data_IF_677172537292
#
_entry.id   IF_677172537292
#
_cell.length_a   1.000
_cell.length_b   1.000
_cell.length_c   1.000
_cell.angle_alpha   90.00
_cell.angle_beta   90.00
_cell.angle_gamma   90.00
#
_symmetry.space_group_name_H-M   'P 1'
#
loop_
_entity.id
_entity.type
_entity.pdbx_description
1 polymer ?
#
# COMPACT_ATOMS: atom_id res chain seq x y z
N UNK A 1 9.64 6.83 -15.69
CA UNK A 1 8.46 7.80 -15.06
C UNK A 1 7.50 7.18 -14.63
N UNK A 2 6.79 6.91 -13.19
CA UNK A 2 6.08 6.01 -12.43
C UNK A 2 4.94 7.04 -11.72
N UNK A 3 4.09 6.34 -11.76
CA UNK A 3 2.71 6.93 -11.16
C UNK A 3 2.62 6.32 -9.91
N UNK A 4 2.63 7.27 -8.65
CA UNK A 4 2.49 6.79 -7.14
C UNK A 4 1.37 7.01 -6.58
N UNK A 5 0.66 6.13 -5.68
CA UNK A 5 -0.73 6.42 -4.90
C UNK A 5 0.09 6.28 -3.34
N UNK A 6 -0.87 7.22 -2.88
CA UNK A 6 -0.49 7.55 -1.50
C UNK A 6 -1.90 7.92 -0.81
N UNK A 7 -1.75 7.67 0.37
CA UNK A 7 -2.37 7.82 2.06
C UNK A 7 -1.81 9.04 2.01
N UNK A 8 -2.44 9.97 2.71
CA UNK A 8 -1.59 11.20 3.50
C UNK A 8 -2.79 12.04 4.94
N UNK A 9 -2.23 11.46 5.90
CA UNK A 9 -2.67 12.12 7.35
C UNK A 9 -2.44 12.79 8.20
N UNK A 10 -2.55 13.46 8.96
CA UNK A 10 -2.41 13.89 10.24
C UNK A 10 -2.09 12.85 11.09
N UNK A 11 -2.90 11.64 11.30
CA UNK A 11 -3.35 10.69 12.25
C UNK A 11 -2.62 9.42 11.85
N UNK A 12 -2.12 8.51 12.22
CA UNK A 12 -1.80 7.33 11.98
C UNK A 12 -2.66 6.22 11.71
N UNK A 13 -2.88 5.84 10.23
CA UNK A 13 -3.72 5.07 9.65
C UNK A 13 -4.03 3.36 10.55
N UNK A 14 -4.84 2.77 9.92
CA UNK A 14 -4.81 1.42 10.62
C UNK A 14 -4.42 0.44 9.40
N UNK A 15 -3.16 0.15 9.24
CA UNK A 15 -3.00 -0.84 7.99
C UNK A 15 -2.94 -2.00 8.35
N UNK A 16 -4.35 -2.48 7.40
CA UNK A 16 -5.25 -3.50 7.50
C UNK A 16 -6.06 -3.43 6.52
N UNK A 17 -5.93 -4.53 5.26
CA UNK A 17 -6.98 -5.28 4.67
C UNK A 17 -6.04 -6.35 5.30
N UNK A 18 -6.56 -6.71 6.76
CA UNK A 18 -6.76 -8.18 6.93
C UNK A 18 -7.61 -9.37 6.61
N UNK A 19 -7.07 -9.78 5.27
CA UNK A 19 -8.12 -11.21 5.41
C UNK A 19 -7.56 -11.97 5.97
N UNK A 20 -9.14 -12.28 6.57
CA UNK A 20 -9.11 -13.71 7.74
C UNK A 20 -8.04 -14.89 7.20
N UNK A 21 -7.53 -14.73 5.83
CA UNK A 21 -6.51 -16.16 5.11
C UNK A 21 -5.17 -16.03 5.93
N UNK A 22 -4.77 -14.84 6.58
CA UNK A 22 -3.38 -14.38 6.67
C UNK A 22 -2.51 -15.02 8.50
N UNK A 23 -2.46 -16.59 8.57
CA UNK A 23 -2.03 -16.99 9.90
C UNK A 23 -0.58 -16.83 9.66
N UNK A 24 -0.30 -15.86 11.35
CA UNK A 24 1.35 -15.86 11.38
C UNK A 24 1.73 -17.16 11.17
N UNK A 25 2.89 -17.01 10.52
CA UNK A 25 3.71 -18.34 10.69
C UNK A 25 5.57 -18.13 11.21
N UNK A 26 6.01 -19.24 11.84
CA UNK A 26 7.04 -19.18 12.00
C UNK A 26 7.81 -19.83 11.12
N UNK A 27 9.63 -19.70 11.14
CA UNK A 27 10.68 -19.99 9.80
C UNK A 27 10.23 -21.35 9.60
N UNK A 28 10.09 -22.58 10.75
CA UNK A 28 9.84 -23.96 11.01
C UNK A 28 8.93 -23.83 10.03
N UNK A 29 7.68 -23.39 10.56
CA UNK A 29 6.46 -23.72 9.14
C UNK A 29 5.90 -23.23 7.99
N UNK A 30 7.10 -22.31 7.71
CA UNK A 30 7.22 -21.95 6.29
C UNK A 30 8.12 -23.41 5.38
N UNK A 31 9.17 -23.96 6.15
CA UNK A 31 10.12 -24.74 5.90
C UNK A 31 9.07 -26.21 5.66
N UNK A 32 8.36 -26.33 6.27
CA UNK A 32 7.33 -27.59 6.37
C UNK A 32 6.32 -27.60 4.86
N UNK A 33 6.06 -26.40 4.71
CA UNK A 33 5.36 -26.26 3.37
C UNK A 33 5.64 -26.44 2.32
N UNK A 34 6.89 -26.10 1.48
CA UNK A 34 7.67 -26.36 0.69
C UNK A 34 8.97 -26.41 0.85
N UNK A 35 9.75 -26.78 -0.11
CA UNK A 35 11.51 -27.12 -0.62
C UNK A 35 12.03 -26.03 0.21
N UNK A 36 12.79 -26.58 1.52
CA UNK A 36 13.37 -25.30 1.89
C UNK A 36 14.30 -24.73 1.95
N UNK A 37 15.44 -25.27 0.87
CA UNK A 37 16.26 -24.23 -0.18
C UNK A 37 16.39 -23.07 -0.76
N UNK A 38 14.97 -23.17 -1.29
CA UNK A 38 14.56 -22.12 -2.19
C UNK A 38 13.94 -20.99 -1.29
N UNK A 39 13.29 -20.97 -0.31
CA UNK A 39 12.55 -20.07 0.57
C UNK A 39 13.81 -19.91 1.68
N UNK A 40 14.67 -20.23 2.03
CA UNK A 40 16.19 -19.81 2.57
C UNK A 40 17.03 -18.88 1.99
N UNK A 41 17.00 -19.46 0.43
CA UNK A 41 17.67 -18.49 -0.97
C UNK A 41 17.46 -17.31 -1.17
N UNK A 42 16.27 -17.47 -1.08
CA UNK A 42 15.16 -16.13 -1.42
C UNK A 42 15.14 -15.14 -0.34
N UNK A 43 15.02 -15.90 0.83
CA UNK A 43 15.03 -14.47 2.34
C UNK A 43 16.30 -14.11 2.46
N UNK A 44 17.45 -14.27 1.91
CA UNK A 44 18.70 -14.42 2.49
C UNK A 44 19.15 -13.57 0.85
N UNK A 45 18.83 -13.92 -0.05
CA UNK A 45 19.65 -13.27 -1.47
C UNK A 45 18.70 -11.86 -1.62
N UNK A 46 17.56 -12.04 -1.38
CA UNK A 46 16.36 -11.39 -1.60
C UNK A 46 15.78 -10.18 -0.92
N UNK A 47 15.65 -10.62 0.14
CA UNK A 47 15.32 -10.14 1.52
C UNK A 47 16.20 -9.55 2.32
N UNK A 48 17.41 -9.87 2.10
CA UNK A 48 18.54 -9.72 2.87
C UNK A 48 18.82 -10.05 4.29
N UNK A 49 17.55 -11.04 4.78
CA UNK A 49 17.37 -11.78 5.95
C UNK A 49 18.28 -12.67 6.35
N UNK A 50 19.17 -12.66 7.75
CA UNK A 50 19.69 -13.69 8.08
C UNK A 50 19.55 -14.44 8.71
N UNK A 51 18.54 -15.64 7.93
CA UNK A 51 18.18 -16.90 8.81
C UNK A 51 18.43 -17.07 9.64
N UNK A 52 19.83 -17.67 9.94
CA UNK A 52 20.37 -17.93 10.84
C UNK A 52 20.10 -17.24 12.21
N UNK A 53 19.52 -15.94 12.45
CA UNK A 53 19.91 -15.02 13.52
C UNK A 53 18.40 -15.12 13.57
N UNK A 54 17.17 -15.61 13.23
CA UNK A 54 15.97 -15.85 13.59
C UNK A 54 15.95 -16.89 14.41
N UNK A 55 14.84 -16.54 15.37
CA UNK A 55 14.33 -18.05 16.66
C UNK A 55 13.44 -18.31 15.44
N UNK A 56 13.45 -19.89 15.20
CA UNK A 56 12.61 -20.97 14.13
C UNK A 56 11.20 -20.93 14.66
N UNK A 57 11.30 -20.55 15.91
CA UNK A 57 9.86 -20.81 16.20
C UNK A 57 8.93 -19.27 16.36
N UNK A 58 9.97 -18.08 16.44
CA UNK A 58 9.13 -17.11 16.00
C UNK A 58 8.05 -16.60 15.36
N UNK A 59 6.71 -16.66 15.60
CA UNK A 59 5.86 -16.03 14.32
C UNK A 59 6.31 -14.74 13.57
N UNK A 60 6.75 -14.71 12.93
CA UNK A 60 7.47 -13.65 12.36
C UNK A 60 7.07 -13.32 10.61
N UNK A 61 6.39 -14.25 9.86
CA UNK A 61 5.96 -14.15 9.11
C UNK A 61 4.46 -14.15 8.38
N UNK A 62 4.34 -13.87 7.62
CA UNK A 62 2.91 -14.15 6.81
C UNK A 62 2.74 -14.14 5.31
N UNK A 63 2.49 -15.88 5.10
CA UNK A 63 2.35 -15.90 3.75
C UNK A 63 0.80 -15.30 3.33
N UNK A 64 0.88 -14.69 2.17
CA UNK A 64 -0.30 -13.96 1.83
C UNK A 64 -0.86 -15.14 0.83
N UNK A 65 -1.81 -15.12 1.24
CA UNK A 65 -2.46 -15.99 0.25
C UNK A 65 -2.71 -15.18 -1.33
N UNK A 66 -1.40 -15.21 -2.03
CA UNK A 66 -1.65 -14.57 -3.51
C UNK A 66 -2.73 -14.60 -4.81
N UNK A 67 -3.45 -14.85 -3.86
CA UNK A 67 -4.88 -14.90 -5.04
C UNK A 67 -6.00 -14.25 -4.97
N UNK A 68 -6.13 -13.34 -3.75
CA UNK A 68 -7.17 -12.63 -3.53
C UNK A 68 -6.77 -11.11 -3.23
N UNK A 69 -5.53 -10.69 -3.34
CA UNK A 69 -4.98 -9.76 -2.59
C UNK A 69 -4.83 -8.56 -3.93
N UNK A 70 -5.70 -7.86 -3.72
CA UNK A 70 -5.57 -6.90 -5.25
C UNK A 70 -5.13 -4.91 -4.66
N UNK A 71 -4.30 -4.94 -3.70
CA UNK A 71 -3.76 -3.89 -3.03
C UNK A 71 -2.85 -4.16 -1.89
N UNK A 72 -1.56 -4.19 -1.69
CA UNK A 72 -1.04 -3.17 -0.82
C UNK A 72 -1.08 -2.47 0.13
N UNK A 73 -0.73 -1.95 1.46
CA UNK A 73 -0.58 -0.36 2.02
C UNK A 73 0.46 -0.41 2.79
N UNK A 74 1.70 -0.05 2.67
CA UNK A 74 2.55 0.30 3.32
C UNK A 74 3.00 1.96 4.01
N UNK A 75 3.39 1.73 4.99
CA UNK A 75 4.04 3.27 5.15
C UNK A 75 5.50 3.61 5.14
N UNK A 76 5.18 4.26 4.00
CA UNK A 76 6.58 5.47 3.65
C UNK A 76 7.04 6.32 4.54
N UNK A 77 8.09 6.01 4.60
CA UNK A 77 9.05 6.94 5.71
C UNK A 77 9.90 7.46 5.03
N UNK A 78 10.69 7.39 3.96
CA UNK A 78 11.63 8.14 3.13
C UNK A 78 10.79 9.62 2.66
N UNK A 79 11.55 10.63 2.10
CA UNK A 79 11.15 11.77 1.64
C UNK A 79 11.22 11.04 -0.02
N UNK A 80 10.08 11.28 -0.71
CA UNK A 80 9.83 10.88 -1.49
C UNK A 80 9.56 12.77 -2.78
N UNK A 81 8.77 12.39 -3.65
CA UNK A 81 7.88 12.85 -4.48
C UNK A 81 6.52 13.66 -3.94
N UNK A 82 5.99 13.27 -3.19
CA UNK A 82 4.69 13.68 -2.50
C UNK A 82 4.98 14.38 -0.87
N UNK A 83 6.34 14.15 -0.71
CA UNK A 83 6.27 14.94 0.49
C UNK A 83 6.54 16.95 -0.01
N UNK A 84 6.20 17.41 -1.61
CA UNK A 84 6.31 18.39 -1.88
C UNK A 84 4.87 18.97 -2.01
N UNK A 85 4.12 17.71 -2.20
CA UNK A 85 2.81 18.02 -2.45
C UNK A 85 1.53 18.09 -1.21
N UNK A 86 2.33 17.30 0.09
CA UNK A 86 1.18 17.33 1.27
C UNK A 86 2.29 17.65 2.32
N UNK A 87 2.06 18.44 3.54
CA UNK A 87 2.49 18.83 5.00
C UNK A 87 1.80 17.38 6.24
N UNK A 88 1.84 16.21 5.55
CA UNK A 88 0.71 15.52 6.30
C UNK A 88 2.03 14.69 6.58
N UNK A 89 1.96 14.10 8.33
CA UNK A 89 3.47 13.42 8.56
C UNK A 89 3.04 12.04 8.53
N UNK A 90 1.70 11.31 8.38
CA UNK A 90 1.60 10.08 8.10
C UNK A 90 1.19 9.74 6.75
N UNK A 91 2.62 9.31 5.93
CA UNK A 91 2.40 8.89 4.31
C UNK A 91 2.65 7.28 3.96
N UNK A 92 1.81 6.84 3.19
CA UNK A 92 1.61 5.39 3.10
C UNK A 92 1.66 5.63 1.44
N UNK A 93 2.52 4.24 1.30
CA UNK A 93 2.44 4.27 -0.28
C UNK A 93 1.73 2.88 -0.84
N UNK A 94 0.56 3.05 -2.02
CA UNK A 94 -0.77 2.17 -1.99
C UNK A 94 0.16 1.42 -3.60
N UNK A 95 0.47 -0.05 -3.07
CA UNK A 95 0.89 -0.58 -4.51
C UNK A 95 -0.20 -1.60 -4.41
N UNK A 96 -0.76 -1.69 -6.33
CA UNK A 96 -2.12 -1.86 -6.59
C UNK A 96 -1.22 -3.23 -7.76
N UNK A 97 -1.89 -4.66 -7.40
CA UNK A 97 -1.34 -5.62 -8.14
C UNK A 97 -2.32 -5.95 -8.96
N UNK A 98 -3.79 -5.52 -8.91
CA UNK A 98 -5.09 -6.34 -9.67
C UNK A 98 -6.03 -5.11 -9.88
N UNK A 99 -5.64 -4.21 -11.47
CA UNK A 99 -6.26 -2.76 -11.57
C UNK A 99 -7.92 -3.25 -12.17
N UNK A 100 -8.15 -4.16 -12.27
CA UNK A 100 -9.65 -4.32 -12.31
C UNK A 100 -10.70 -5.00 -11.25
N UNK A 101 -9.77 -5.17 -10.20
CA UNK A 101 -10.33 -5.94 -8.95
C UNK A 101 -10.12 -4.83 -7.93
N UNK A 102 -9.48 -4.20 -7.91
CA UNK A 102 -9.01 -3.05 -6.59
C UNK A 102 -9.61 -2.05 -5.92
N UNK A 103 -10.92 -1.53 -6.52
CA UNK A 103 -11.35 -0.24 -6.18
C UNK A 103 -12.71 -0.48 -5.40
N UNK A 104 -13.51 -1.70 -5.38
CA UNK A 104 -14.13 -2.15 -4.72
C UNK A 104 -13.24 -2.40 -2.56
N UNK A 105 -12.42 -3.54 -3.08
CA UNK A 105 -11.76 -3.55 -1.49
C UNK A 105 -10.76 -2.27 -0.85
N UNK A 106 -10.61 -1.77 -2.05
CA UNK A 106 -9.96 -0.61 -1.41
C UNK A 106 -10.95 1.04 -0.74
N UNK A 107 -11.99 0.47 -1.45
CA UNK A 107 -12.83 1.47 -0.78
C UNK A 107 -13.36 1.78 -0.09
N UNK A 108 -13.73 -0.11 0.39
CA UNK A 108 -14.12 -1.08 1.35
C UNK A 108 -12.82 -0.55 2.69
N UNK A 109 -12.04 -0.61 2.44
CA UNK A 109 -10.93 0.05 3.26
C UNK A 109 -10.82 0.99 3.68
N UNK A 110 -11.03 1.98 2.74
CA UNK A 110 -10.50 3.21 3.37
C UNK A 110 -12.08 3.85 4.02
N UNK A 111 -13.04 3.29 3.80
CA UNK A 111 -14.16 3.77 4.74
C UNK A 111 -14.16 3.43 5.99
N UNK A 112 -13.03 2.49 6.47
CA UNK A 112 -13.18 2.08 7.65
C UNK A 112 -11.74 3.38 8.34
N UNK A 113 -11.46 3.80 7.90
CA UNK A 113 -10.42 4.73 8.40
C UNK A 113 -11.70 6.49 8.77
N UNK A 114 -11.51 6.00 10.34
CA UNK A 114 -11.95 7.07 11.30
C UNK A 114 -11.58 8.61 11.67
N UNK A 115 -10.50 8.84 10.72
CA UNK A 115 -9.83 9.65 10.52
C UNK A 115 -9.84 10.63 9.10
N UNK A 116 -9.84 11.99 8.85
CA UNK A 116 -9.34 12.34 7.77
C UNK A 116 -8.33 12.08 6.91
N UNK A 117 -8.90 11.69 5.98
CA UNK A 117 -7.11 11.47 5.11
C UNK A 117 -7.40 11.96 3.06
N UNK A 118 -5.96 12.36 3.07
CA UNK A 118 -5.84 12.65 1.66
C UNK A 118 -5.66 10.80 0.67
N UNK A 119 -6.19 11.25 -0.72
CA UNK A 119 -5.71 10.05 -1.47
C UNK A 119 -5.29 10.73 -2.37
N UNK A 120 -4.31 9.77 -3.04
CA UNK A 120 -3.30 10.93 -4.24
C UNK A 120 -2.97 10.13 -4.71
N UNK A 121 -2.71 10.82 -6.11
CA UNK A 121 -2.08 9.87 -7.60
C UNK A 121 -1.45 10.93 -8.03
N UNK A 122 0.20 10.94 -8.03
CA UNK A 122 1.77 11.51 -8.27
C UNK A 122 1.97 10.86 -9.60
N UNK A 123 2.77 12.20 -10.34
CA UNK A 123 3.75 11.38 -11.28
C UNK A 123 5.03 11.14 -10.61
N UNK A 124 5.46 10.45 -9.83
CA UNK A 124 7.21 10.42 -9.70
C UNK A 124 7.96 10.77 -10.58
N UNK A 125 9.03 11.50 -9.84
CA UNK A 125 10.43 12.05 -10.35
C UNK A 125 9.85 13.25 -11.34
N UNK A 126 8.91 13.92 -11.44
CA UNK A 126 8.17 15.04 -11.74
C UNK A 126 8.17 16.14 -10.98
N UNK A 127 8.12 17.20 -10.40
CA UNK A 127 8.04 17.96 -9.67
C UNK A 127 6.81 19.60 -10.59
N UNK A 128 6.33 19.07 -11.51
CA UNK A 128 5.64 20.25 -12.46
C UNK A 128 4.30 20.64 -11.08
N UNK A 129 4.89 21.78 -10.22
CA UNK A 129 3.81 22.12 -9.39
C UNK A 129 2.55 22.75 -10.16
N UNK A 130 2.49 22.60 -11.42
CA UNK A 130 1.09 23.26 -12.28
C UNK A 130 -0.10 22.17 -11.85
N UNK A 131 -1.01 23.48 -11.40
CA UNK A 131 -2.19 22.89 -10.94
C UNK A 131 -2.76 21.76 -10.48
N UNK A 132 -2.35 21.68 -9.37
CA UNK A 132 -2.98 20.43 -8.11
C UNK A 132 -4.65 20.26 -8.70
N UNK A 133 -5.09 19.24 -9.15
CA UNK A 133 -6.65 18.99 -8.87
C UNK A 133 -7.21 18.20 -7.58
N UNK A 134 -7.67 19.07 -6.76
CA UNK A 134 -8.25 18.91 -5.64
C UNK A 134 -10.13 18.52 -5.87
N UNK A 135 -10.03 17.42 -5.43
CA UNK A 135 -11.87 16.48 -5.56
C UNK A 135 -11.98 16.36 -3.88
N UNK A 136 -12.62 18.00 -3.63
CA UNK A 136 -13.50 17.69 -2.10
C UNK A 136 -14.81 16.47 -2.12
N UNK A 137 -14.45 15.07 -0.96
CA UNK A 137 -15.44 14.08 -1.07
C UNK A 137 -15.89 14.18 0.01
N UNK A 138 -17.53 14.12 -0.19
CA UNK A 138 -18.40 14.15 1.11
C UNK A 138 -18.97 12.70 1.35
N UNK A 139 -18.00 11.71 0.59
CA UNK A 139 -18.59 10.20 0.83
C UNK A 139 -17.45 9.22 0.02
N UNK A 140 -17.03 8.53 0.91
CA UNK A 140 -16.50 8.00 0.34
C UNK A 140 -16.83 6.74 -0.62
N UNK A 141 -16.55 6.47 -1.48
CA UNK A 141 -17.56 4.99 -2.55
C UNK A 141 -16.48 4.91 -3.86
N UNK A 142 -16.67 3.86 -4.06
CA UNK A 142 -16.27 3.35 -5.70
C UNK A 142 -16.00 3.49 -6.87
N UNK A 143 -16.85 5.02 -6.91
CA UNK A 143 -16.66 6.19 -8.39
C UNK A 143 -15.59 7.12 -8.41
N UNK A 144 -15.78 7.62 -6.69
CA UNK A 144 -14.75 8.65 -5.81
C UNK A 144 -13.15 8.25 -5.87
N UNK A 145 -13.44 6.77 -5.62
CA UNK A 145 -12.10 6.18 -5.73
C UNK A 145 -11.61 6.42 -6.86
N UNK A 146 -12.19 5.80 -7.86
CA UNK A 146 -12.31 5.71 -9.31
C UNK A 146 -11.45 6.82 -9.82
N UNK A 147 -12.13 7.77 -9.58
CA UNK A 147 -11.82 9.45 -10.19
C UNK A 147 -10.39 9.42 -9.83
N UNK A 148 -9.95 9.60 -8.64
CA UNK A 148 -8.51 9.72 -8.22
C UNK A 148 -7.67 9.04 -8.26
N UNK A 149 -7.69 7.79 -8.03
CA UNK A 149 -6.81 6.73 -8.77
C UNK A 149 -6.24 5.99 -10.25
N UNK A 150 -7.73 6.36 -10.65
CA UNK A 150 -8.02 5.73 -11.95
C UNK A 150 -7.19 5.76 -13.15
N UNK A 151 -7.10 5.34 -13.98
CA UNK A 151 -5.93 5.61 -15.48
C UNK A 151 -6.91 7.02 -16.30
N UNK A 152 -5.60 7.36 -16.94
CA UNK A 152 -5.73 7.69 -18.18
C UNK A 152 -6.46 9.67 -18.21
N UNK A 153 -7.37 10.28 -17.26
CA UNK A 153 -7.07 11.68 -17.86
C UNK A 153 -6.35 13.09 -17.25
N UNK A 154 -5.64 12.68 -16.70
CA UNK A 154 -4.62 13.58 -16.12
C UNK A 154 -3.27 13.93 -15.98
N UNK A 155 -2.87 14.95 -16.53
CA UNK A 155 -1.17 15.30 -16.90
C UNK A 155 -0.87 16.05 -15.15
N UNK A 156 -1.40 15.93 -14.32
CA UNK A 156 -1.21 16.66 -12.63
C UNK A 156 -1.29 15.87 -11.54
N UNK A 157 -0.68 16.38 -10.58
CA UNK A 157 -1.30 15.47 -9.57
C UNK A 157 -2.81 15.78 -9.05
N UNK A 158 -3.70 14.76 -8.38
CA UNK A 158 -4.81 14.57 -8.07
C UNK A 158 -4.73 14.04 -6.87
N UNK A 159 -5.45 14.60 -5.70
CA UNK A 159 -5.59 14.68 -4.52
C UNK A 159 -7.65 14.55 -4.17
N UNK A 160 -7.90 13.54 -3.54
CA UNK A 160 -9.08 13.24 -2.99
C UNK A 160 -9.11 13.71 -1.62
N UNK A 161 -9.89 14.75 -1.10
CA UNK A 161 -9.64 15.01 0.60
C UNK A 161 -11.37 14.33 0.84
N UNK A 162 -10.94 13.37 1.76
CA UNK A 162 -11.95 12.56 2.63
C UNK A 162 -12.55 12.77 3.93
#
# INVERSE_FOLDING_TARGET
MTVGIYLASYHKLAITPKTNASASLSFNELCRLQDDAAILQDMETNLGIKVNEIDPNEKMFMLLQDDEETFSIQRDREKGTIDRYTDKPFIYYITIYDWDRVYTPLTEYLQTLDVPFELWRIWEGKAELGDLERITVKKVNKQTVKKVIGANEYLNPIVGCF
#
